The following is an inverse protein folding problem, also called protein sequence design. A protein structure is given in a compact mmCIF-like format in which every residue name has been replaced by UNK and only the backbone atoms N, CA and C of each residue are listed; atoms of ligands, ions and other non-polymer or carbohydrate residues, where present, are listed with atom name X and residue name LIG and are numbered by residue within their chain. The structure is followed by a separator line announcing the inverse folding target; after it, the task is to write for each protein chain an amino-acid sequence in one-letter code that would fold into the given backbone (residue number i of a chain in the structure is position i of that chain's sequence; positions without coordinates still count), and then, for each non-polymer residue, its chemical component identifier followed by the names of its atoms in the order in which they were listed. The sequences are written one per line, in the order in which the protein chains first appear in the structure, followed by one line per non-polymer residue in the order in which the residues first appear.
data_IF_164644543830
#
_entry.id   IF_164644543830
#
_cell.length_a   1.000
_cell.length_b   1.000
_cell.length_c   1.000
_cell.angle_alpha   90.00
_cell.angle_beta   90.00
_cell.angle_gamma   90.00
#
_symmetry.space_group_name_H-M   'P 1'
#
loop_
_entity.id
_entity.type
_entity.pdbx_description
1 polymer ?
#
# COMPACT_ATOMS: atom_id res chain seq x y z
N UNK A 1 1.00 -0.83 14.24
CA UNK A 1 1.92 -0.63 13.30
C UNK A 1 2.89 -2.00 13.09
N UNK A 2 2.70 -2.63 12.01
CA UNK A 2 3.53 -3.83 12.12
C UNK A 2 4.79 -3.50 11.51
N UNK A 3 6.27 -3.99 11.71
CA UNK A 3 7.31 -3.18 11.36
C UNK A 3 7.95 -4.50 10.50
N UNK A 4 7.81 -5.88 11.04
CA UNK A 4 7.96 -7.14 10.21
C UNK A 4 7.10 -7.19 8.82
N UNK A 5 7.95 -7.07 8.17
CA UNK A 5 6.98 -8.06 6.66
C UNK A 5 7.30 -8.85 6.83
N UNK A 6 7.63 -9.83 7.03
CA UNK A 6 7.33 -11.44 7.02
C UNK A 6 5.83 -12.00 7.59
N UNK A 7 5.25 -10.67 8.23
CA UNK A 7 3.97 -10.80 8.77
C UNK A 7 2.92 -11.45 7.93
N UNK A 8 2.74 -11.36 6.36
CA UNK A 8 2.39 -11.37 5.45
C UNK A 8 2.77 -12.81 4.95
N UNK A 9 3.61 -13.18 4.88
CA UNK A 9 4.38 -14.84 4.42
C UNK A 9 3.47 -16.07 4.78
N UNK A 10 2.53 -16.46 3.42
CA UNK A 10 1.61 -17.85 3.56
C UNK A 10 0.58 -17.35 4.07
N UNK A 11 -0.04 -15.90 4.18
CA UNK A 11 -1.15 -15.81 4.06
C UNK A 11 -1.91 -15.45 3.22
N UNK A 12 -3.38 -15.80 3.07
CA UNK A 12 -4.28 -15.44 1.86
C UNK A 12 -3.88 -13.54 1.63
N UNK A 13 -4.09 -12.80 1.00
CA UNK A 13 -4.16 -11.55 1.01
C UNK A 13 -4.92 -10.83 -0.16
N UNK A 14 -5.98 -9.96 -0.21
CA UNK A 14 -6.34 -9.47 -1.30
C UNK A 14 -5.63 -7.87 -1.54
N UNK A 15 -5.33 -7.28 -2.92
CA UNK A 15 -4.50 -6.36 -3.26
C UNK A 15 -5.36 -5.28 -3.81
N UNK A 16 -5.39 -3.65 -3.34
CA UNK A 16 -6.21 -3.03 -4.12
C UNK A 16 -5.18 -1.80 -3.97
N UNK A 17 -5.15 -1.15 -5.34
CA UNK A 17 -3.93 0.05 -5.57
C UNK A 17 -4.90 0.58 -6.98
N UNK A 18 -4.06 2.48 -6.43
CA UNK A 18 -4.25 3.64 -7.46
C UNK A 18 -3.74 3.90 -7.72
N UNK A 19 -2.21 2.78 -8.13
CA UNK A 19 -0.92 3.68 -9.09
C UNK A 19 -0.47 3.03 -10.52
N UNK A 20 0.34 3.58 -10.79
CA UNK A 20 0.74 3.70 -12.38
C UNK A 20 1.65 2.84 -12.69
N UNK A 21 2.03 1.54 -11.68
CA UNK A 21 2.32 0.20 -12.07
C UNK A 21 2.20 -0.94 -10.93
N UNK A 22 0.73 -1.05 -11.24
CA UNK A 22 0.21 -1.98 -9.95
C UNK A 22 0.69 -3.43 -9.85
N UNK A 23 0.81 -4.16 -11.13
CA UNK A 23 1.67 -5.35 -11.18
C UNK A 23 3.50 -5.51 -10.24
N UNK A 24 4.38 -4.19 -10.27
CA UNK A 24 5.36 -4.14 -9.39
C UNK A 24 4.93 -3.97 -8.16
N UNK A 25 3.61 -3.65 -7.38
CA UNK A 25 3.15 -3.50 -5.78
C UNK A 25 2.88 -5.33 -5.52
N UNK A 26 2.28 -5.91 -6.37
CA UNK A 26 1.64 -7.03 -6.60
C UNK A 26 2.83 -7.96 -6.43
N UNK A 27 3.41 -8.17 -7.17
CA UNK A 27 4.88 -8.41 -7.03
C UNK A 27 5.55 -8.64 -5.94
N UNK A 28 6.15 -7.38 -5.34
CA UNK A 28 6.53 -7.45 -4.16
C UNK A 28 5.95 -8.33 -3.01
N UNK A 29 4.22 -8.00 -3.04
CA UNK A 29 3.70 -8.99 -2.00
C UNK A 29 4.11 -10.35 -2.21
N UNK A 30 3.87 -10.79 -3.29
CA UNK A 30 4.20 -12.09 -3.79
C UNK A 30 5.47 -12.50 -3.25
N UNK A 31 6.76 -11.49 -3.38
CA UNK A 31 7.73 -12.04 -3.14
C UNK A 31 8.44 -11.81 -1.60
N UNK A 32 7.15 -11.26 -0.78
CA UNK A 32 7.42 -11.02 0.46
C UNK A 32 6.69 -12.91 1.31
N UNK A 33 6.12 -13.29 0.10
CA UNK A 33 5.33 -15.06 0.54
C UNK A 33 4.31 -14.65 0.63
N UNK A 34 3.15 -13.80 0.72
CA UNK A 34 2.33 -13.67 0.37
C UNK A 34 1.19 -14.29 -0.44
N UNK A 35 -0.05 -15.54 -0.56
CA UNK A 35 -0.86 -15.22 -1.81
C UNK A 35 -1.62 -14.93 -1.97
N UNK A 36 -1.80 -14.43 -3.27
CA UNK A 36 -3.21 -13.38 -3.67
C UNK A 36 -3.93 -13.72 -3.82
N UNK A 37 -5.06 -14.00 -3.10
CA UNK A 37 -6.54 -14.39 -3.96
C UNK A 37 -7.11 -13.48 -4.42
N UNK A 38 -6.97 -12.24 -4.68
CA UNK A 38 -7.75 -11.44 -5.07
C UNK A 38 -6.79 -9.92 -5.47
N UNK A 39 -7.50 -9.42 -6.81
CA UNK A 39 -6.28 -7.92 -6.66
C UNK A 39 -7.42 -7.32 -7.24
N UNK A 40 -7.22 -5.60 -7.15
CA UNK A 40 -7.98 -4.98 -8.01
C UNK A 40 -7.39 -3.63 -7.65
N UNK A 41 -6.74 -3.33 -9.71
CA UNK A 41 -6.33 -1.92 -9.58
C UNK A 41 -7.40 -1.53 -9.97
N UNK A 42 -7.05 0.60 -9.83
CA UNK A 42 -7.63 1.69 -9.81
C UNK A 42 -6.64 2.59 -11.05
N UNK A 43 -7.62 3.59 -11.64
CA UNK A 43 -6.18 4.48 -12.59
C UNK A 43 -5.57 5.21 -11.02
N UNK A 44 -4.01 5.76 -11.70
CA UNK A 44 -3.50 6.28 -10.95
C UNK A 44 -4.03 7.64 -10.85
N UNK A 45 -4.14 8.19 -9.27
CA UNK A 45 -4.68 8.94 -8.31
C UNK A 45 -6.31 8.95 -8.06
N UNK A 46 -6.98 7.80 -8.49
CA UNK A 46 -8.41 7.72 -8.06
C UNK A 46 -8.47 8.18 -6.73
N UNK A 47 -9.64 8.40 -7.14
CA UNK A 47 -10.92 9.11 -6.19
C UNK A 47 -11.74 8.26 -5.51
N UNK A 48 -11.27 7.05 -4.52
CA UNK A 48 -12.33 6.13 -4.27
C UNK A 48 -13.67 6.50 -3.47
N UNK A 49 -14.40 5.84 -4.32
CA UNK A 49 -15.96 5.84 -3.42
C UNK A 49 -16.12 5.22 -2.12
N UNK A 50 -16.78 4.84 -1.50
CA UNK A 50 -17.21 4.33 -0.18
C UNK A 50 -18.20 2.66 -1.23
N UNK A 51 -18.73 2.90 -1.85
CA UNK A 51 -18.81 1.62 -2.82
C UNK A 51 -17.80 0.89 -3.49
N UNK A 52 -17.16 1.54 -3.62
CA UNK A 52 -16.36 0.76 -4.40
C UNK A 52 -14.76 -0.38 -3.61
N UNK A 53 -14.78 0.43 -2.18
CA UNK A 53 -14.03 -0.01 -0.95
C UNK A 53 -14.82 -1.22 -0.24
N UNK A 54 -16.20 -1.01 -0.10
CA UNK A 54 -17.26 -1.73 -0.03
C UNK A 54 -17.30 -2.99 -0.86
N UNK A 55 -17.18 -2.86 -1.59
CA UNK A 55 -17.26 -4.19 -2.92
C UNK A 55 -15.96 -4.55 -3.05
N UNK A 56 -14.74 -4.41 -3.00
CA UNK A 56 -13.75 -4.54 -2.78
C UNK A 56 -13.70 -5.77 -1.41
N UNK A 57 -13.80 -4.73 -0.75
CA UNK A 57 -14.02 -5.81 0.85
C UNK A 57 -14.95 -7.21 0.40
N UNK A 58 -16.37 -7.15 0.32
CA UNK A 58 -16.95 -8.37 -0.14
C UNK A 58 -16.42 -9.45 -1.40
N UNK A 59 -15.54 -8.55 -2.50
CA UNK A 59 -14.96 -9.39 -2.91
C UNK A 59 -13.63 -10.43 -2.30
N UNK A 60 -13.02 -9.26 -1.98
CA UNK A 60 -11.81 -10.11 -1.16
C UNK A 60 -12.47 -11.16 0.37
N UNK A 61 -13.09 -10.72 0.85
CA UNK A 61 -13.58 -12.20 1.64
C UNK A 61 -14.55 -13.18 1.08
N UNK A 62 -15.32 -13.21 -0.03
CA UNK A 62 -15.24 -14.25 -0.98
C UNK A 62 -14.61 -15.20 -1.64
N UNK A 63 -13.17 -14.64 -1.63
CA UNK A 63 -12.20 -14.83 -2.29
C UNK A 63 -11.31 -15.95 -1.28
N UNK A 64 -12.09 -15.99 -0.21
CA UNK A 64 -10.97 -16.44 1.41
C UNK A 64 -9.71 -15.45 1.68
N UNK A 65 -9.61 -14.07 1.37
CA UNK A 65 -8.50 -13.10 2.09
C UNK A 65 -8.50 -13.17 3.52
N UNK A 66 -7.53 -13.36 4.08
CA UNK A 66 -7.17 -12.79 5.56
C UNK A 66 -7.36 -11.56 6.25
N UNK A 67 -6.58 -11.12 4.85
CA UNK A 67 -6.42 -9.37 5.10
C UNK A 67 -6.32 -8.90 3.73
N UNK A 68 -6.54 -7.04 3.66
CA UNK A 68 -6.48 -6.65 2.26
C UNK A 68 -4.86 -5.62 2.96
N UNK A 69 -4.20 -5.46 1.45
CA UNK A 69 -3.22 -4.83 1.61
C UNK A 69 -3.32 -3.60 0.15
N UNK A 70 -2.94 -2.51 0.58
CA UNK A 70 -2.83 -1.31 -0.21
C UNK A 70 -1.29 -0.42 -0.05
N UNK A 71 -1.25 0.66 -0.64
CA UNK A 71 -0.25 1.52 -0.80
C UNK A 71 -0.59 2.75 0.46
N UNK A 72 0.54 2.83 0.70
CA UNK A 72 0.29 4.05 2.01
C UNK A 72 -0.53 5.51 1.08
N UNK A 73 0.10 5.46 -0.56
CA UNK A 73 -0.76 6.89 -1.56
C UNK A 73 -2.19 6.37 -1.03
N UNK A 74 -2.28 5.60 -1.18
CA UNK A 74 -4.23 4.89 -1.66
C UNK A 74 -4.88 5.13 -0.54
N UNK A 75 -4.37 4.13 0.53
CA UNK A 75 -5.17 4.72 2.32
C UNK A 75 -5.65 5.74 2.19
N UNK A 76 -4.65 6.78 2.27
CA UNK A 76 -4.93 8.54 2.24
C UNK A 76 -5.91 9.31 1.85
N UNK A 77 -6.27 8.29 0.64
CA UNK A 77 -7.63 8.89 -0.11
C UNK A 77 -8.90 7.80 0.35
N UNK A 78 -8.75 6.52 0.65
CA UNK A 78 -10.13 5.90 1.44
C UNK A 78 -10.83 6.35 1.79
N UNK A 79 -12.04 6.68 1.54
CA UNK A 79 -13.24 7.26 2.25
C UNK A 79 -13.33 6.36 3.69
N UNK A 80 -13.84 7.14 4.34
CA UNK A 80 -14.45 6.27 6.22
C UNK A 80 -14.80 5.35 6.02
N UNK A 81 -14.74 4.52 6.55
CA UNK A 81 -15.30 3.28 6.79
C UNK A 81 -15.40 2.57 8.32
N UNK A 82 -16.58 2.79 8.35
CA UNK A 82 -17.12 2.07 9.46
C UNK A 82 -17.52 0.65 9.50
N UNK A 83 -17.01 -0.21 8.65
CA UNK A 83 -17.04 -1.87 8.23
C UNK A 83 -15.62 -2.07 8.87
N UNK A 84 -15.36 -3.03 9.55
CA UNK A 84 -14.21 -3.83 10.36
C UNK A 84 -14.20 -5.14 10.03
N UNK A 85 -14.95 -6.17 9.12
CA UNK A 85 -15.05 -7.25 9.16
C UNK A 85 -13.86 -7.87 7.92
N UNK A 86 -12.91 -7.62 7.76
CA UNK A 86 -11.72 -7.79 7.32
C UNK A 86 -10.71 -6.53 7.90
N UNK A 87 -9.43 -6.82 7.95
CA UNK A 87 -8.21 -5.62 7.75
C UNK A 87 -7.93 -5.26 7.03
N UNK A 88 -7.19 -3.93 6.95
CA UNK A 88 -6.90 -3.48 5.85
C UNK A 88 -5.50 -2.81 6.27
N UNK A 89 -4.54 -3.09 5.79
CA UNK A 89 -3.44 -2.89 6.18
C UNK A 89 -2.90 -2.32 4.79
N UNK A 90 -1.39 -1.01 5.04
CA UNK A 90 -1.06 -0.13 3.64
C UNK A 90 0.39 -0.60 3.96
N UNK A 91 0.96 -0.74 2.64
CA UNK A 91 2.73 -1.14 2.62
C UNK A 91 3.26 0.67 2.63
N UNK A 92 3.95 0.72 3.83
CA UNK A 92 4.83 2.40 3.65
C UNK A 92 6.16 1.88 3.09
N UNK A 93 6.52 2.90 2.46
CA UNK A 93 8.11 2.57 1.73
C UNK A 93 8.20 3.90 2.28
N UNK A 94 10.00 3.44 2.61
CA UNK A 94 11.00 4.34 3.15
C UNK A 94 12.08 4.76 2.58
N UNK A 95 12.50 5.70 2.46
CA UNK A 95 13.84 6.07 1.43
C UNK A 95 14.70 6.28 1.96
N UNK A 96 15.98 5.64 2.27
CA UNK A 96 17.30 5.37 2.51
C UNK A 96 18.13 5.92 2.33
N UNK A 97 18.97 7.29 2.51
CA UNK A 97 19.94 7.54 1.75
C UNK A 97 21.65 6.92 1.70
N UNK A 98 22.02 5.65 0.77
CA UNK A 98 22.80 4.80 1.29
C UNK A 98 24.75 5.77 0.83
N UNK A 99 24.52 6.64 0.15
CA UNK A 99 25.80 7.37 0.34
C UNK A 99 25.56 9.07 0.05
N UNK A 100 26.04 9.81 0.39
CA UNK A 100 26.37 11.29 -0.16
C UNK A 100 24.96 12.06 0.33
N UNK A 101 24.58 11.77 1.02
CA UNK A 101 23.62 11.85 2.55
C UNK A 101 23.82 13.30 3.10
N UNK A 102 24.93 13.52 3.22
CA UNK A 102 25.56 14.57 3.78
C UNK A 102 25.56 15.71 2.95
N UNK A 103 26.21 15.58 1.47
CA UNK A 103 26.10 16.60 0.51
C UNK A 103 24.79 16.98 -0.06
N UNK A 104 23.82 16.02 -0.27
CA UNK A 104 22.68 16.09 -0.50
C UNK A 104 21.42 17.25 0.54
N UNK A 105 21.86 17.05 1.65
CA UNK A 105 21.53 17.78 3.09
C UNK A 105 22.16 18.90 3.19
N UNK A 106 23.32 19.30 2.37
CA UNK A 106 24.05 20.42 2.38
C UNK A 106 23.51 21.47 1.31
N UNK A 107 23.41 20.57 0.16
CA UNK A 107 22.51 21.61 -0.76
C UNK A 107 21.44 21.76 -0.80
N UNK A 108 20.38 20.53 -0.01
CA UNK A 108 19.43 21.28 0.19
C UNK A 108 18.89 22.12 1.42
N UNK A 109 19.52 22.54 2.60
CA UNK A 109 19.69 23.84 2.87
C UNK A 109 20.26 24.96 2.58
N UNK A 110 21.03 25.07 1.64
CA UNK A 110 21.21 26.29 0.79
C UNK A 110 20.37 26.52 -0.19
N UNK A 111 19.60 25.56 -0.56
CA UNK A 111 18.86 25.85 -1.65
C UNK A 111 17.38 26.56 -1.09
N UNK A 112 17.03 25.57 0.02
CA UNK A 112 15.44 26.08 0.90
C UNK A 112 15.35 26.91 1.95
N UNK A 113 16.62 26.84 2.51
CA UNK A 113 17.01 27.43 3.76
C UNK A 113 17.75 28.72 4.26
N UNK A 114 18.23 29.41 2.89
CA UNK A 114 19.12 30.17 3.13
C UNK A 114 18.39 31.49 3.32
N UNK A 115 17.90 31.97 4.25
CA UNK A 115 17.80 33.12 4.85
C UNK A 115 19.28 33.86 6.09
#
# INVERSE_FOLDING_TARGET
RIDDLSFIAGKKIACISGIAQPESFEESLISLGAELVYTKSFADHHRYTQQEILNVINRSKHRGAELIITTQKDAVRFPRLDRRDIDIYYLRVEVKIIAGATSFNECVKKICFSD
#
